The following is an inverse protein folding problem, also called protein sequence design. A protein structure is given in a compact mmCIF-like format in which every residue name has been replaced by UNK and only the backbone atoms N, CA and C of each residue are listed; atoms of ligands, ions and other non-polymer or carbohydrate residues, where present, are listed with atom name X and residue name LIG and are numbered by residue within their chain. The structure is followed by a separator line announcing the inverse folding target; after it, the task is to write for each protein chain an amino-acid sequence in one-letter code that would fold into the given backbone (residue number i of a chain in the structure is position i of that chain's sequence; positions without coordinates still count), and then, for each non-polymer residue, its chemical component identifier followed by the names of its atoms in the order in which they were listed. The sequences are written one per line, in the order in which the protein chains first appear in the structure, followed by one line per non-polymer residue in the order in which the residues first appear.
data_IF_564133207134
#
_entry.id   IF_564133207134
#
_cell.length_a   1.000
_cell.length_b   1.000
_cell.length_c   1.000
_cell.angle_alpha   90.00
_cell.angle_beta   90.00
_cell.angle_gamma   90.00
#
_symmetry.space_group_name_H-M   'P 1'
#
loop_
_entity.id
_entity.type
_entity.pdbx_description
1 polymer ?
#
# COMPACT_ATOMS: atom_id res chain seq x y z
N UNK A 1 -14.54 -10.88 37.21
CA UNK A 1 -12.93 -11.43 36.60
C UNK A 1 -12.45 -11.97 35.58
N UNK A 2 -12.03 -11.51 35.00
CA UNK A 2 -11.71 -11.84 33.09
C UNK A 2 -13.24 -12.25 32.29
N UNK A 3 -13.55 -11.16 31.63
CA UNK A 3 -14.59 -11.66 30.39
C UNK A 3 -14.34 -10.10 29.60
N UNK A 4 -13.53 -10.18 28.68
CA UNK A 4 -13.39 -9.56 27.25
C UNK A 4 -11.52 -9.25 26.96
N UNK A 5 -11.22 -10.41 26.68
CA UNK A 5 -10.04 -10.70 26.08
C UNK A 5 -10.96 -12.00 25.02
N UNK A 6 -11.75 -12.08 24.07
CA UNK A 6 -11.39 -13.23 22.94
C UNK A 6 -13.12 -12.23 21.82
N UNK A 7 -12.62 -11.68 21.11
CA UNK A 7 -13.25 -11.29 19.92
C UNK A 7 -12.58 -10.31 19.06
N UNK A 8 -12.14 -10.77 18.06
CA UNK A 8 -11.89 -10.94 16.70
C UNK A 8 -10.68 -11.60 15.94
N UNK A 9 -11.27 -12.82 16.18
CA UNK A 9 -10.68 -13.81 15.23
C UNK A 9 -11.77 -14.86 14.71
N UNK A 10 -12.35 -14.40 13.67
CA UNK A 10 -13.13 -14.95 12.67
C UNK A 10 -14.14 -14.19 12.11
N UNK A 11 -14.34 -14.62 10.62
CA UNK A 11 -14.89 -14.17 9.40
C UNK A 11 -13.76 -13.67 9.00
N UNK A 12 -13.33 -13.74 7.25
CA UNK A 12 -14.18 -14.84 6.33
C UNK A 12 -13.14 -15.35 5.34
N UNK A 13 -13.29 -16.84 5.31
CA UNK A 13 -13.00 -17.45 3.77
C UNK A 13 -14.29 -17.74 3.59
N UNK A 14 -14.00 -17.69 1.92
CA UNK A 14 -14.55 -18.16 0.82
C UNK A 14 -15.83 -17.43 -0.08
N UNK A 15 -15.19 -16.94 -1.32
CA UNK A 15 -16.74 -16.85 -2.44
C UNK A 15 -16.83 -15.41 -3.02
N UNK A 16 -15.63 -15.13 -4.34
CA UNK A 16 -15.88 -15.18 -5.41
C UNK A 16 -17.37 -13.84 -5.69
N UNK A 17 -16.92 -12.87 -6.17
CA UNK A 17 -18.15 -11.85 -7.50
C UNK A 17 -19.16 -10.72 -6.65
N UNK A 18 -19.04 -9.79 -8.09
CA UNK A 18 -19.22 -8.57 -7.35
C UNK A 18 -20.48 -7.78 -7.65
N UNK A 19 -20.89 -6.90 -7.05
CA UNK A 19 -22.00 -5.87 -7.31
C UNK A 19 -21.04 -4.24 -7.11
N UNK A 20 -20.83 -3.60 -8.25
CA UNK A 20 -20.45 -2.16 -8.11
C UNK A 20 -22.01 -1.55 -7.30
N UNK A 21 -21.09 -0.31 -6.61
CA UNK A 21 -22.14 0.99 -7.20
C UNK A 21 -20.97 1.88 -7.52
N UNK A 22 -21.13 3.04 -8.36
CA UNK A 22 -20.50 4.03 -9.08
C UNK A 22 -21.56 5.54 -8.53
N UNK A 23 -20.83 6.24 -7.51
CA UNK A 23 -21.06 7.55 -7.44
C UNK A 23 -20.89 8.39 -8.43
N UNK A 24 -21.57 8.92 -9.12
CA UNK A 24 -20.75 10.05 -9.92
C UNK A 24 -20.47 11.21 -9.08
N UNK A 25 -19.52 12.11 -9.11
CA UNK A 25 -19.58 13.69 -8.70
C UNK A 25 -19.89 14.33 -10.01
N UNK A 26 -20.16 15.47 -10.65
CA UNK A 26 -20.52 16.71 -11.16
C UNK A 26 -19.31 17.37 -11.16
N UNK A 27 -18.61 17.47 -12.99
CA UNK A 27 -17.37 18.44 -12.74
C UNK A 27 -17.91 20.08 -12.56
N UNK A 28 -17.58 21.57 -12.18
CA UNK A 28 -17.30 22.18 -12.89
C UNK A 28 -16.10 23.03 -12.53
N UNK A 29 -15.76 23.97 -13.70
CA UNK A 29 -14.28 23.75 -13.74
C UNK A 29 -14.23 25.45 -13.75
N UNK A 30 -13.29 26.20 -13.37
CA UNK A 30 -12.20 27.29 -13.75
C UNK A 30 -12.63 28.26 -13.72
N UNK A 31 -11.75 29.78 -13.05
CA UNK A 31 -10.59 29.83 -13.58
C UNK A 31 -9.59 30.44 -12.37
N UNK A 32 -7.74 30.70 -13.49
CA UNK A 32 -7.17 30.63 -13.02
C UNK A 32 -6.29 31.74 -11.95
N UNK A 33 -5.16 31.97 -11.50
CA UNK A 33 -4.11 32.80 -11.10
C UNK A 33 -3.31 32.24 -11.30
N UNK A 34 -1.34 33.26 -10.71
CA UNK A 34 -0.53 32.78 -11.04
C UNK A 34 0.46 32.68 -10.07
N UNK A 35 1.74 31.49 -10.33
CA UNK A 35 2.48 30.85 -9.53
C UNK A 35 3.70 31.89 -8.76
N UNK A 36 3.46 31.96 -7.43
CA UNK A 36 4.52 32.57 -6.45
C UNK A 36 4.33 32.00 -5.22
N UNK A 37 5.85 31.73 -4.67
CA UNK A 37 6.12 31.78 -3.89
C UNK A 37 6.99 30.38 -3.12
N UNK A 38 7.96 30.48 -3.01
CA UNK A 38 8.99 29.83 -2.20
C UNK A 38 8.47 29.37 -1.10
N UNK A 39 8.16 28.48 -0.42
CA UNK A 39 7.68 28.01 1.00
C UNK A 39 9.32 27.59 1.79
N UNK A 40 9.92 27.81 2.72
CA UNK A 40 11.04 27.38 3.59
C UNK A 40 10.37 26.35 4.40
N UNK A 41 10.87 24.60 3.74
CA UNK A 41 10.27 24.05 4.46
C UNK A 41 10.81 23.95 5.44
N UNK A 42 10.32 23.80 6.87
CA UNK A 42 11.08 23.70 8.47
C UNK A 42 10.32 22.22 8.79
N UNK A 43 11.91 21.58 8.85
CA UNK A 43 11.46 20.24 9.68
C UNK A 43 10.66 20.18 10.85
N UNK A 44 9.78 19.47 10.99
CA UNK A 44 8.67 19.54 12.33
C UNK A 44 9.16 19.19 13.36
N UNK A 45 10.49 18.31 13.21
CA UNK A 45 10.91 17.80 14.29
C UNK A 45 12.12 18.84 14.94
N UNK A 46 12.81 19.99 14.83
CA UNK A 46 13.63 21.47 14.81
C UNK A 46 12.94 21.77 16.25
N UNK A 47 11.47 21.60 16.34
CA UNK A 47 10.85 21.67 18.15
C UNK A 47 11.14 20.43 18.75
N UNK A 48 11.96 19.15 18.73
CA UNK A 48 11.82 17.91 19.50
C UNK A 48 13.12 18.13 20.10
N UNK A 49 13.80 19.24 19.24
CA UNK A 49 15.62 19.53 20.41
C UNK A 49 15.64 19.91 22.05
N UNK A 50 14.38 20.91 21.69
CA UNK A 50 13.96 22.23 23.33
C UNK A 50 13.37 21.30 24.14
N UNK A 51 14.08 20.83 24.88
CA UNK A 51 12.95 20.13 26.40
C UNK A 51 12.45 18.85 26.02
N UNK A 52 13.11 17.80 26.14
CA UNK A 52 12.61 16.32 26.21
C UNK A 52 11.99 16.47 27.72
N UNK A 53 10.92 16.16 28.15
CA UNK A 53 10.30 15.32 29.19
C UNK A 53 10.75 13.79 28.83
N UNK A 54 11.74 13.90 29.97
CA UNK A 54 12.77 12.46 29.79
C UNK A 54 11.53 11.37 29.53
N UNK A 55 11.67 10.75 28.05
CA UNK A 55 11.26 9.41 27.78
C UNK A 55 11.71 8.47 29.10
N UNK A 56 10.43 7.48 29.75
CA UNK A 56 10.86 6.28 30.77
C UNK A 56 11.87 5.36 29.89
N UNK A 57 12.69 4.71 30.45
CA UNK A 57 13.42 3.58 30.00
C UNK A 57 12.32 2.70 29.02
N UNK A 58 11.18 2.50 29.29
CA UNK A 58 10.51 1.43 28.57
C UNK A 58 9.57 1.94 27.54
N UNK A 59 9.51 3.03 27.28
CA UNK A 59 8.96 3.69 26.29
C UNK A 59 10.52 3.87 24.94
N UNK A 60 11.09 4.15 25.58
CA UNK A 60 12.39 4.51 25.01
C UNK A 60 13.02 3.01 24.26
N UNK A 61 12.77 2.25 25.09
CA UNK A 61 13.19 0.58 24.38
C UNK A 61 12.01 0.49 23.25
N UNK A 62 10.49 0.59 23.48
CA UNK A 62 9.50 -0.11 22.84
C UNK A 62 9.81 1.07 21.26
N UNK A 63 10.63 2.40 21.34
CA UNK A 63 10.86 3.19 20.08
C UNK A 63 11.44 2.62 19.35
N UNK A 64 13.29 2.20 20.48
CA UNK A 64 13.84 1.98 19.16
C UNK A 64 14.02 0.35 19.06
N UNK A 65 13.17 -0.26 19.57
CA UNK A 65 13.22 -1.54 18.53
C UNK A 65 12.23 -1.62 17.60
N UNK A 66 11.20 -0.49 17.56
CA UNK A 66 10.49 -0.40 16.74
C UNK A 66 11.43 0.27 15.19
N UNK A 67 11.98 1.74 15.57
CA UNK A 67 12.54 2.59 14.96
C UNK A 67 13.95 1.37 14.20
N UNK A 68 14.59 0.65 14.65
CA UNK A 68 15.46 -0.66 14.32
C UNK A 68 14.68 -1.73 13.48
N UNK A 69 13.55 -2.15 13.93
CA UNK A 69 12.99 -3.21 12.86
C UNK A 69 12.71 -2.69 11.49
N UNK A 70 12.27 -1.59 11.72
CA UNK A 70 11.88 -0.57 10.44
C UNK A 70 13.39 -0.24 9.58
N UNK A 71 14.15 0.29 10.38
CA UNK A 71 15.61 0.21 10.00
C UNK A 71 16.02 -0.67 9.06
N UNK A 72 16.18 -2.23 9.39
CA UNK A 72 16.18 -3.27 9.08
C UNK A 72 15.24 -3.59 8.20
N UNK A 73 13.73 -3.56 7.86
CA UNK A 73 13.05 -3.40 7.01
C UNK A 73 13.14 -3.05 6.16
N UNK A 74 13.73 -1.83 5.72
CA UNK A 74 14.13 -1.04 4.68
C UNK A 74 15.01 -1.31 3.85
N UNK A 75 16.56 -1.75 4.23
CA UNK A 75 17.59 -2.21 4.20
C UNK A 75 17.18 -3.06 3.62
N UNK A 76 16.28 -4.02 3.82
CA UNK A 76 16.08 -5.51 2.29
C UNK A 76 15.26 -5.36 1.75
N UNK A 77 14.76 -3.58 1.43
CA UNK A 77 14.19 -3.89 0.14
C UNK A 77 15.15 -2.87 -0.68
N UNK A 78 16.38 -2.40 -0.54
CA UNK A 78 17.18 -2.45 -1.09
C UNK A 78 18.01 -3.67 -1.90
N UNK A 79 17.79 -3.77 -3.60
CA UNK A 79 18.37 -4.95 -3.66
C UNK A 79 19.74 -5.35 -4.30
N UNK A 80 20.21 -6.37 -4.05
CA UNK A 80 21.90 -6.42 -4.22
C UNK A 80 22.06 -6.08 -5.87
N UNK A 81 21.27 -6.29 -6.38
CA UNK A 81 21.44 -6.26 -8.00
C UNK A 81 20.09 -5.51 -8.50
N UNK A 82 20.77 -4.80 -9.13
CA UNK A 82 19.92 -3.53 -10.16
C UNK A 82 18.57 -3.90 -10.75
N UNK A 83 19.06 -5.71 -11.73
CA UNK A 83 18.26 -6.17 -12.17
C UNK A 83 17.24 -6.64 -11.37
N UNK A 84 16.67 -6.26 -10.53
CA UNK A 84 15.77 -6.86 -9.32
C UNK A 84 15.32 -6.09 -9.01
N UNK A 85 15.06 -4.37 -9.59
CA UNK A 85 14.49 -3.15 -9.10
C UNK A 85 13.10 -3.72 -10.21
N UNK A 86 12.07 -3.24 -9.34
CA UNK A 86 10.75 -2.96 -10.32
C UNK A 86 10.79 -4.67 -10.98
N UNK A 87 11.04 -5.35 -10.78
CA UNK A 87 10.64 -7.04 -10.56
C UNK A 87 9.05 -7.23 -9.64
N UNK A 88 8.24 -7.68 -10.24
CA UNK A 88 6.91 -8.55 -9.65
C UNK A 88 7.18 -9.12 -8.12
N UNK A 89 8.47 -10.13 -8.06
CA UNK A 89 9.04 -10.35 -7.05
C UNK A 89 9.46 -9.34 -5.67
N UNK A 90 10.18 -8.30 -5.89
CA UNK A 90 10.78 -6.90 -5.38
C UNK A 90 9.45 -6.16 -4.85
N UNK A 91 8.41 -6.11 -5.80
CA UNK A 91 6.87 -5.52 -5.40
C UNK A 91 6.36 -6.40 -4.76
N UNK A 92 6.11 -7.86 -4.58
CA UNK A 92 5.51 -8.45 -3.76
C UNK A 92 6.41 -8.12 -2.24
N UNK A 93 7.85 -8.47 -2.11
CA UNK A 93 8.45 -7.71 -0.78
C UNK A 93 8.10 -6.71 -0.17
N UNK A 94 8.01 -5.62 -1.35
CA UNK A 94 8.00 -4.37 -1.04
C UNK A 94 6.32 -3.92 -0.17
N UNK A 95 5.73 -5.04 -0.43
CA UNK A 95 4.06 -4.65 -0.50
C UNK A 95 4.12 -5.48 1.08
N UNK A 96 4.39 -6.89 1.41
CA UNK A 96 4.49 -7.59 2.44
C UNK A 96 5.11 -6.88 3.32
N UNK A 97 6.43 -6.22 3.14
CA UNK A 97 7.24 -5.17 4.43
C UNK A 97 5.90 -4.23 4.68
N UNK A 98 5.34 -3.42 3.58
CA UNK A 98 4.06 -3.11 4.30
C UNK A 98 3.41 -3.18 5.22
N UNK A 99 2.81 -4.63 4.81
CA UNK A 99 1.70 -5.00 5.58
C UNK A 99 2.25 -5.60 6.71
N UNK A 100 3.50 -6.23 7.52
CA UNK A 100 4.20 -5.78 8.98
C UNK A 100 4.29 -4.71 9.29
N UNK A 101 4.58 -3.56 8.70
CA UNK A 101 4.85 -2.42 9.34
C UNK A 101 3.67 -1.79 9.86
N UNK A 102 2.66 -2.16 9.09
CA UNK A 102 1.52 -1.59 9.87
C UNK A 102 0.66 -2.55 10.37
N UNK A 103 1.06 -3.79 10.69
CA UNK A 103 1.00 -4.80 11.80
C UNK A 103 1.34 -4.52 12.86
N UNK A 104 3.35 -4.08 12.60
CA UNK A 104 3.51 -3.40 13.94
C UNK A 104 3.66 -2.10 15.08
N UNK A 105 2.87 -1.33 14.32
CA UNK A 105 2.01 -0.29 14.80
C UNK A 105 1.21 -0.38 15.67
N UNK A 106 0.42 -1.40 15.06
CA UNK A 106 -0.94 -1.90 15.66
C UNK A 106 -0.66 -2.82 17.20
N UNK A 107 0.59 -3.23 17.35
CA UNK A 107 1.02 -3.64 17.96
C UNK A 107 2.12 -2.84 19.54
N UNK A 108 2.63 -1.79 18.66
CA UNK A 108 3.16 -0.68 19.57
C UNK A 108 2.06 0.07 20.00
N UNK A 109 0.86 0.03 19.18
CA UNK A 109 -0.61 1.38 20.07
C UNK A 109 -1.02 0.37 21.40
N UNK A 110 -0.69 -1.05 21.33
CA UNK A 110 -1.25 -1.89 22.26
C UNK A 110 0.02 -1.85 23.35
N UNK A 111 1.23 -2.04 22.94
CA UNK A 111 1.94 -1.92 24.20
C UNK A 111 2.29 -0.62 24.67
N UNK A 112 2.47 0.37 23.71
CA UNK A 112 1.50 1.78 24.93
C UNK A 112 0.62 1.73 25.76
N UNK A 113 -0.34 1.00 25.75
CA UNK A 113 -1.77 1.07 26.02
C UNK A 113 -2.29 2.64 25.95
N UNK A 114 -2.45 3.17 25.07
CA UNK A 114 -2.86 4.21 24.13
C UNK A 114 -4.48 3.84 23.56
N UNK A 115 -5.35 4.41 24.55
CA UNK A 115 -6.95 4.06 23.73
C UNK A 115 -6.87 4.97 22.98
N UNK A 116 -7.59 4.95 22.30
CA UNK A 116 -8.27 6.07 21.04
C UNK A 116 -8.77 7.34 21.54
N UNK A 117 -9.47 6.87 23.13
CA UNK A 117 -9.58 8.23 23.66
C UNK A 117 -8.85 9.15 23.85
N UNK A 118 -7.79 8.75 23.93
CA UNK A 118 -6.50 9.59 24.39
C UNK A 118 -6.15 10.35 23.42
N UNK A 119 -6.15 10.17 21.81
CA UNK A 119 -5.86 10.88 20.62
C UNK A 119 -6.58 11.90 20.82
N UNK A 120 -6.02 13.34 19.96
CA UNK A 120 -6.28 14.65 19.55
C UNK A 120 -7.85 14.24 18.46
N UNK A 121 -8.74 14.79 19.03
CA UNK A 121 -9.88 15.17 17.68
C UNK A 121 -9.54 15.31 15.98
N UNK A 122 -8.26 15.98 16.09
CA UNK A 122 -7.39 16.59 14.09
C UNK A 122 -7.29 14.96 14.38
N UNK A 123 -6.62 13.74 14.72
CA UNK A 123 -6.00 12.90 14.34
C UNK A 123 -6.75 11.94 14.27
N UNK A 124 -7.67 11.79 14.46
CA UNK A 124 -8.87 10.63 14.12
C UNK A 124 -9.40 11.60 12.38
N UNK A 125 -9.42 12.46 12.10
CA UNK A 125 -9.89 12.85 10.94
C UNK A 125 -9.00 12.35 9.71
N UNK A 126 -7.53 12.91 10.31
CA UNK A 126 -6.30 12.88 9.30
C UNK A 126 -5.78 11.52 9.42
N UNK A 127 -5.76 10.58 10.12
CA UNK A 127 -6.24 8.84 10.27
C UNK A 127 -6.87 8.49 9.07
N UNK A 128 -8.22 8.65 9.43
CA UNK A 128 -9.22 8.54 8.19
C UNK A 128 -9.00 8.86 6.74
N UNK A 129 -8.81 10.16 6.96
CA UNK A 129 -8.18 10.88 5.38
C UNK A 129 -7.17 10.02 4.70
N UNK A 130 -5.97 9.96 5.35
CA UNK A 130 -4.29 9.33 5.08
C UNK A 130 -5.17 7.69 4.43
N UNK A 131 -6.12 7.02 5.45
CA UNK A 131 -6.08 5.36 4.82
C UNK A 131 -7.32 5.44 3.80
N UNK A 132 -8.42 6.31 3.73
CA UNK A 132 -9.21 6.58 2.08
C UNK A 132 -8.08 6.69 1.18
N UNK A 133 -7.31 7.70 1.33
CA UNK A 133 -6.15 7.52 -0.14
C UNK A 133 -5.71 6.84 0.14
N UNK A 134 -5.10 5.79 0.73
CA UNK A 134 -4.43 4.85 0.75
C UNK A 134 -4.71 3.35 -0.05
N UNK A 135 -6.55 3.49 0.46
CA UNK A 135 -7.29 2.33 0.29
C UNK A 135 -7.41 2.73 -1.43
N UNK A 136 -7.52 3.89 -1.88
CA UNK A 136 -7.94 4.51 -3.12
C UNK A 136 -6.36 4.18 -4.19
N UNK A 137 -5.75 4.16 -3.65
CA UNK A 137 -3.99 3.93 -4.05
C UNK A 137 -4.17 2.28 -4.34
N UNK A 138 -4.70 1.48 -3.14
CA UNK A 138 -4.97 -0.03 -3.86
C UNK A 138 -5.50 -0.56 -4.33
N UNK A 139 -7.03 0.54 -4.33
CA UNK A 139 -7.69 -0.28 -5.43
C UNK A 139 -7.23 0.26 -6.55
N UNK A 140 -6.60 1.20 -6.98
CA UNK A 140 -5.89 1.75 -8.51
C UNK A 140 -4.76 0.14 -8.99
N UNK A 141 -4.12 -0.11 -8.00
CA UNK A 141 -3.31 -1.12 -7.93
C UNK A 141 -3.49 -2.17 -8.66
N UNK A 142 -4.51 -2.84 -7.82
CA UNK A 142 -5.22 -4.02 -7.69
C UNK A 142 -6.22 -4.06 -9.16
N UNK A 143 -6.89 -2.54 -9.61
CA UNK A 143 -6.68 -2.62 -10.80
C UNK A 143 -6.06 -2.86 -12.12
N UNK A 144 -4.95 -2.16 -12.22
CA UNK A 144 -4.12 -2.81 -12.63
C UNK A 144 -3.31 -4.01 -12.74
N UNK A 145 -3.28 -4.15 -11.82
CA UNK A 145 -2.79 -6.05 -11.43
C UNK A 145 -4.22 -6.93 -12.26
N UNK A 146 -5.09 -6.79 -12.33
CA UNK A 146 -6.06 -7.62 -12.68
C UNK A 146 -6.03 -7.23 -14.75
N UNK A 147 -5.87 -5.48 -14.59
CA UNK A 147 -6.00 -5.81 -16.52
C UNK A 147 -5.02 -6.28 -16.51
N UNK A 148 -3.70 -6.53 -16.05
CA UNK A 148 -2.03 -7.21 -16.45
C UNK A 148 -2.63 -8.78 -16.37
N UNK A 149 -3.20 -9.03 -15.91
CA UNK A 149 -3.89 -10.63 -15.48
C UNK A 149 -4.82 -10.68 -16.43
N UNK A 150 -5.68 -9.63 -17.26
CA UNK A 150 -6.27 -10.01 -18.32
C UNK A 150 -5.49 -10.24 -19.43
N UNK A 151 -4.41 -9.65 -19.80
CA UNK A 151 -3.38 -9.94 -20.80
C UNK A 151 -2.71 -11.32 -21.05
N UNK A 152 -3.11 -12.40 -19.40
CA UNK A 152 -2.83 -13.23 -19.75
C UNK A 152 -3.62 -14.37 -20.76
N UNK A 153 -4.87 -14.01 -20.88
CA UNK A 153 -5.70 -14.80 -21.86
C UNK A 153 -4.81 -14.43 -23.19
N UNK A 154 -4.71 -13.48 -23.75
CA UNK A 154 -4.02 -13.49 -24.85
C UNK A 154 -2.69 -14.05 -25.32
N UNK A 155 -2.02 -14.07 -24.46
CA UNK A 155 -0.80 -14.75 -24.41
C UNK A 155 -0.84 -16.66 -24.50
N UNK A 156 -1.75 -17.08 -23.54
CA UNK A 156 -2.63 -18.23 -23.61
C UNK A 156 -3.16 -18.64 -25.04
N UNK A 157 -3.97 -17.96 -25.27
CA UNK A 157 -4.47 -18.11 -26.80
C UNK A 157 -3.32 -18.51 -27.57
N UNK A 158 -2.27 -17.05 -27.58
CA UNK A 158 -1.25 -17.19 -28.72
C UNK A 158 -0.06 -18.52 -28.89
N UNK A 159 0.41 -18.65 -26.88
CA UNK A 159 0.45 -19.94 -26.65
C UNK A 159 0.02 -21.69 -27.48
N UNK A 160 -0.85 -21.41 -27.15
CA UNK A 160 -2.04 -22.61 -27.67
C UNK A 160 -1.84 -23.07 -28.70
N UNK A 161 -1.93 -21.67 -29.56
CA UNK A 161 -2.09 -21.40 -31.06
C UNK A 161 -0.61 -22.00 -31.79
N UNK A 162 0.74 -21.65 -31.28
CA UNK A 162 1.73 -21.60 -31.75
C UNK A 162 2.46 -23.08 -31.29
N UNK A 163 1.69 -23.76 -30.01
CA UNK A 163 2.13 -24.96 -29.87
C UNK A 163 1.57 -26.56 -30.70
N UNK A 164 0.14 -26.27 -31.44
CA UNK A 164 -0.21 -26.55 -31.91
C UNK A 164 0.42 -27.07 -33.48
N UNK A 165 1.50 -26.30 -33.82
CA UNK A 165 2.39 -26.24 -34.89
C UNK A 165 1.18 -26.17 -36.67
N UNK A 166 0.04 -26.12 -36.53
CA UNK A 166 -0.28 -25.89 -37.59
C UNK A 166 -0.54 -24.28 -38.64
N UNK A 167 -0.50 -24.37 -39.56
CA UNK A 167 0.44 -23.22 -40.40
C UNK A 167 -0.76 -21.97 -40.04
N UNK A 168 -2.40 -23.19 -40.16
CA UNK A 168 -3.47 -22.13 -40.24
C UNK A 168 -3.96 -21.08 -38.80
N UNK A 169 -3.15 -21.41 -38.05
CA UNK A 169 -3.18 -20.91 -36.58
C UNK A 169 -2.28 -19.99 -36.28
N UNK A 170 -0.81 -19.65 -37.25
CA UNK A 170 -0.20 -18.57 -36.94
C UNK A 170 -0.80 -17.33 -36.97
N UNK A 171 -1.71 -16.88 -37.99
CA UNK A 171 -2.25 -15.66 -38.14
C UNK A 171 -3.04 -15.00 -36.85
N UNK A 172 -3.54 -16.41 -36.49
CA UNK A 172 -4.26 -16.50 -35.24
C UNK A 172 -3.66 -15.89 -33.98
N UNK A 173 -2.30 -16.57 -33.82
CA UNK A 173 -1.16 -16.25 -32.66
C UNK A 173 -0.83 -14.70 -33.46
N UNK A 174 -0.31 -14.77 -33.81
CA UNK A 174 0.31 -13.37 -34.06
C UNK A 174 -1.01 -12.23 -33.86
N UNK A 175 -2.18 -12.69 -33.77
CA UNK A 175 -3.01 -11.60 -34.10
C UNK A 175 -3.11 -11.40 -32.26
N UNK A 176 -2.98 -12.65 -31.69
CA UNK A 176 -3.55 -12.45 -30.28
C UNK A 176 -1.96 -12.00 -29.67
N UNK A 177 -0.93 -11.99 -30.12
CA UNK A 177 0.15 -11.46 -29.34
C UNK A 177 0.39 -10.18 -29.67
N UNK A 178 -0.04 -9.65 -30.69
CA UNK A 178 -0.58 -7.75 -30.96
C UNK A 178 -1.72 -6.96 -30.27
N UNK A 179 -2.60 -8.03 -29.85
CA UNK A 179 -3.49 -7.47 -29.34
C UNK A 179 -2.91 -8.02 -27.55
N UNK A 180 -2.27 -8.92 -27.12
CA UNK A 180 -1.58 -8.42 -26.35
C UNK A 180 -0.67 -7.07 -26.25
N UNK A 181 0.06 -6.51 -26.63
CA UNK A 181 0.60 -5.36 -26.62
C UNK A 181 0.18 -4.18 -26.70
N UNK A 182 -1.08 -3.99 -27.31
CA UNK A 182 -1.84 -3.26 -27.58
C UNK A 182 -2.50 -2.77 -25.77
N UNK A 183 -3.24 -4.32 -25.15
CA UNK A 183 -4.01 -4.29 -24.43
C UNK A 183 -2.32 -3.84 -23.44
N UNK A 184 -1.13 -4.45 -23.01
CA UNK A 184 -0.36 -3.75 -22.00
C UNK A 184 0.30 -2.53 -22.00
N UNK A 185 0.21 -1.50 -23.04
CA UNK A 185 0.54 -0.48 -23.67
C UNK A 185 -1.19 0.63 -23.18
N UNK A 186 -1.95 0.18 -23.40
CA UNK A 186 -3.25 0.98 -23.21
C UNK A 186 -2.99 0.94 -21.60
N UNK A 187 -3.30 2.39 -21.15
CA UNK A 187 -3.22 3.09 -19.92
C UNK A 187 -4.70 2.58 -19.30
N UNK A 188 -4.57 2.64 -17.61
CA UNK A 188 -5.57 2.64 -16.54
C UNK A 188 -6.08 3.80 -15.98
N UNK A 189 -7.45 4.11 -16.27
CA UNK A 189 -7.42 5.51 -15.99
C UNK A 189 -7.59 5.73 -14.45
N UNK A 190 -7.65 4.67 -13.69
CA UNK A 190 -7.77 4.62 -12.22
C UNK A 190 -6.08 5.29 -11.69
N UNK A 191 -5.39 5.10 -12.79
CA UNK A 191 -3.81 5.09 -12.30
C UNK A 191 -3.90 6.79 -11.96
N UNK A 192 -4.59 7.62 -12.95
CA UNK A 192 -4.39 8.83 -13.29
C UNK A 192 -4.81 9.66 -11.83
N UNK A 193 -5.25 9.42 -10.92
CA UNK A 193 -5.60 10.06 -9.82
C UNK A 193 -4.37 9.81 -8.56
N UNK A 194 -3.35 8.93 -8.62
CA UNK A 194 -2.56 8.49 -7.79
C UNK A 194 -1.37 9.48 -7.61
N UNK A 195 -0.92 10.38 -8.44
CA UNK A 195 -0.22 11.54 -8.67
C UNK A 195 -0.87 12.70 -7.52
N UNK A 196 -2.16 12.72 -7.88
CA UNK A 196 -2.58 13.98 -6.53
C UNK A 196 -2.98 13.52 -5.55
N UNK A 197 -3.29 12.17 -5.37
CA UNK A 197 -3.28 11.38 -4.06
C UNK A 197 -1.81 11.39 -3.37
N UNK A 198 -0.83 11.18 -3.71
CA UNK A 198 0.73 10.85 -3.16
C UNK A 198 1.12 12.18 -2.94
N UNK A 199 0.84 13.50 -3.89
CA UNK A 199 1.13 14.97 -3.69
C UNK A 199 0.53 15.25 -2.89
N UNK A 200 -0.66 15.16 -2.27
CA UNK A 200 -1.96 15.24 -0.81
C UNK A 200 -1.28 14.66 0.15
N UNK A 201 -0.91 13.26 0.75
CA UNK A 201 -0.40 12.58 1.16
C UNK A 201 1.25 12.42 1.99
N UNK A 202 2.16 13.82 0.88
CA UNK A 202 3.44 13.86 1.32
C UNK A 202 2.73 15.17 1.62
N UNK A 203 2.05 16.17 1.26
CA UNK A 203 1.70 17.48 1.89
C UNK A 203 1.28 17.59 3.52
N UNK A 204 0.73 15.85 3.26
CA UNK A 204 0.51 16.09 4.75
C UNK A 204 1.74 15.45 5.52
N UNK A 205 2.35 15.45 4.80
CA UNK A 205 3.50 13.92 6.00
C UNK A 205 3.84 14.86 7.42
N UNK A 206 3.42 16.12 7.82
CA UNK A 206 3.97 16.41 8.83
C UNK A 206 2.41 16.10 9.60
N UNK A 207 2.80 15.42 10.61
CA UNK A 207 1.41 14.54 11.16
C UNK A 207 1.08 15.34 12.69
N UNK A 208 0.34 16.07 13.15
CA UNK A 208 0.13 16.60 14.07
C UNK A 208 1.03 16.28 15.59
N UNK A 209 0.93 16.69 16.80
CA UNK A 209 1.30 16.07 17.78
C UNK A 209 -0.08 15.54 18.51
N UNK A 210 0.20 13.98 18.75
CA UNK A 210 -0.69 12.73 19.80
C UNK A 210 -0.61 13.10 20.63
N UNK A 211 -1.32 14.60 21.35
CA UNK A 211 -1.39 14.99 22.64
C UNK A 211 0.29 15.18 23.14
N UNK A 212 0.07 16.00 24.12
CA UNK A 212 1.49 16.09 24.48
C UNK A 212 1.87 15.67 26.16
N UNK A 213 1.67 13.79 25.35
CA UNK A 213 2.24 13.22 26.47
C UNK A 213 3.57 11.90 26.04
N UNK A 214 4.13 12.00 26.78
CA UNK A 214 5.27 10.64 26.12
C UNK A 214 5.16 9.80 25.32
N UNK A 215 3.96 8.66 25.80
CA UNK A 215 3.20 7.37 24.76
C UNK A 215 2.82 8.36 23.60
N UNK A 216 2.28 9.33 23.35
CA UNK A 216 1.86 9.89 22.56
C UNK A 216 3.21 10.55 21.04
N UNK A 217 4.09 11.04 22.12
CA UNK A 217 5.26 11.33 20.89
C UNK A 217 5.99 10.36 20.32
N UNK A 218 5.97 8.79 21.33
CA UNK A 218 6.47 7.55 20.37
C UNK A 218 5.48 7.43 19.64
N UNK A 219 4.29 7.06 19.73
CA UNK A 219 3.05 6.86 18.53
C UNK A 219 3.47 7.93 17.23
N UNK A 220 3.81 9.07 17.56
CA UNK A 220 3.78 10.21 16.46
C UNK A 220 5.01 9.92 15.70
N UNK A 221 6.06 9.86 15.68
CA UNK A 221 7.23 9.65 15.71
C UNK A 221 7.12 8.23 14.84
N UNK A 222 6.71 6.96 15.67
CA UNK A 222 6.62 5.99 14.60
C UNK A 222 5.98 5.78 13.91
N UNK A 223 4.57 6.30 13.37
CA UNK A 223 3.82 6.66 12.68
C UNK A 223 4.15 7.42 11.42
N UNK A 224 5.30 8.71 11.55
CA UNK A 224 5.81 9.09 10.95
C UNK A 224 6.64 8.45 9.91
N UNK A 225 7.36 7.41 10.51
CA UNK A 225 8.08 6.43 9.60
C UNK A 225 7.36 5.38 8.68
N UNK A 226 6.23 4.93 9.32
CA UNK A 226 6.05 4.07 8.50
C UNK A 226 4.64 4.93 7.90
N UNK A 227 4.40 6.22 7.61
CA UNK A 227 3.56 7.46 6.36
C UNK A 227 5.19 7.28 5.62
N UNK A 228 6.23 7.80 5.62
CA UNK A 228 7.11 8.48 4.70
C UNK A 228 7.57 6.19 3.89
N UNK A 229 7.49 5.41 4.71
CA UNK A 229 7.91 4.02 3.90
C UNK A 229 6.64 3.98 3.18
N UNK A 230 5.14 3.90 3.71
CA UNK A 230 4.45 3.54 2.75
C UNK A 230 4.03 4.45 1.57
N UNK A 231 4.45 5.98 1.47
CA UNK A 231 4.29 6.95 0.61
C UNK A 231 5.31 6.86 -0.49
N UNK A 232 6.58 6.17 0.18
CA UNK A 232 7.44 5.62 -0.88
C UNK A 232 7.18 4.43 -2.28
N UNK A 233 6.93 3.61 -1.04
CA UNK A 233 6.24 2.49 -2.12
C UNK A 233 5.50 2.85 -2.71
N UNK A 234 4.28 3.34 -2.36
CA UNK A 234 3.37 3.25 -3.39
C UNK A 234 3.48 4.53 -4.37
N UNK A 235 4.66 5.00 -4.42
CA UNK A 235 4.67 6.23 -5.41
C UNK A 235 6.07 5.31 -6.25
N UNK A 236 6.56 4.73 -5.84
CA UNK A 236 7.16 3.68 -6.56
C UNK A 236 6.37 2.63 -7.66
N UNK A 237 5.35 1.95 -6.81
CA UNK A 237 4.19 1.33 -7.50
C UNK A 237 3.31 1.68 -8.67
N UNK A 238 2.94 3.08 -7.89
CA UNK A 238 2.30 3.85 -9.02
C UNK A 238 3.13 4.34 -10.55
N UNK A 239 4.25 4.92 -10.04
CA UNK A 239 5.44 5.03 -11.52
C UNK A 239 5.51 3.90 -11.80
N UNK A 240 5.81 2.74 -11.30
CA UNK A 240 5.92 1.48 -12.35
C UNK A 240 4.73 1.24 -13.34
N UNK A 241 3.24 0.93 -12.51
CA UNK A 241 1.81 0.89 -13.12
C UNK A 241 1.68 1.79 -14.21
N UNK A 242 1.63 3.09 -14.08
CA UNK A 242 1.32 4.12 -14.97
C UNK A 242 2.34 4.62 -16.02
N UNK A 243 3.74 3.55 -15.82
CA UNK A 243 4.53 3.86 -16.76
C UNK A 243 5.06 5.36 -17.05
N UNK A 244 5.07 6.17 -15.82
CA UNK A 244 5.91 7.68 -15.77
C UNK A 244 5.75 8.11 -14.18
N UNK A 245 7.28 8.90 -14.98
CA UNK A 245 7.86 9.01 -13.37
C UNK A 245 7.45 10.23 -12.43
N UNK A 246 6.47 10.55 -13.10
CA UNK A 246 5.93 11.80 -12.04
C UNK A 246 5.61 11.45 -10.85
N UNK A 247 4.86 10.26 -10.77
CA UNK A 247 4.94 9.68 -9.22
C UNK A 247 6.55 9.30 -8.69
N UNK A 248 7.50 9.48 -8.76
CA UNK A 248 8.66 9.15 -8.40
C UNK A 248 8.80 9.94 -7.34
N UNK A 249 8.23 9.76 -6.01
CA UNK A 249 8.71 10.90 -4.53
C UNK A 249 10.32 10.75 -4.30
N UNK A 250 10.19 12.19 -3.70
CA UNK A 250 11.85 12.94 -3.55
C UNK A 250 11.06 12.93 -2.04
N UNK A 251 11.33 12.60 -1.17
CA UNK A 251 11.20 12.57 0.40
C UNK A 251 12.29 12.67 0.96
N UNK A 252 12.34 14.16 2.01
CA UNK A 252 13.30 14.96 2.62
C UNK A 252 13.15 13.77 3.71
N UNK A 253 14.09 13.44 4.92
CA UNK A 253 13.53 13.00 5.87
C UNK A 253 14.71 13.80 6.90
N UNK A 254 14.68 13.44 8.55
CA UNK A 254 15.50 14.05 9.06
C UNK A 254 16.88 13.12 9.86
N UNK A 255 17.72 13.32 9.25
CA UNK A 255 18.47 12.39 9.66
C UNK A 255 19.28 12.33 11.14
N UNK A 256 18.41 12.78 12.47
CA UNK A 256 17.99 12.17 13.04
C UNK A 256 17.59 11.29 13.71
N UNK A 257 17.00 10.60 12.81
CA UNK A 257 16.26 9.61 12.61
C UNK A 257 16.82 8.06 12.37
N UNK A 258 16.82 7.24 13.27
CA UNK A 258 17.63 5.97 13.16
C UNK A 258 17.39 5.20 11.84
N UNK A 259 16.32 5.48 11.52
CA UNK A 259 15.58 4.65 10.25
C UNK A 259 16.21 5.33 8.98
N UNK A 260 16.83 6.84 8.95
CA UNK A 260 16.87 7.56 7.98
C UNK A 260 18.01 7.23 6.93
N UNK A 261 19.02 6.92 7.19
CA UNK A 261 20.22 6.26 6.32
C UNK A 261 19.64 5.36 5.69
N UNK A 262 18.74 4.27 5.94
CA UNK A 262 18.36 3.16 5.35
C UNK A 262 17.24 3.82 4.38
N UNK A 263 16.81 4.15 4.76
CA UNK A 263 15.56 5.26 3.68
C UNK A 263 16.24 5.89 2.89
N UNK A 264 17.42 7.00 3.00
CA UNK A 264 17.94 7.91 2.02
C UNK A 264 18.74 6.45 1.17
N UNK A 265 19.12 6.09 1.24
CA UNK A 265 20.02 4.67 0.61
C UNK A 265 18.94 3.91 -0.38
N UNK A 266 17.87 3.64 0.24
CA UNK A 266 16.30 3.14 -0.68
C UNK A 266 15.90 4.08 -1.98
N UNK A 267 15.84 5.12 -1.27
CA UNK A 267 15.66 6.07 -1.77
C UNK A 267 16.20 6.24 -3.13
N UNK A 268 17.51 6.81 -2.81
CA UNK A 268 18.79 7.11 -3.79
C UNK A 268 18.79 6.09 -5.11
N UNK A 269 19.26 4.93 -4.54
CA UNK A 269 19.38 3.33 -4.83
C UNK A 269 18.37 3.17 -6.12
N UNK A 270 16.79 3.44 -5.75
CA UNK A 270 15.56 3.33 -6.41
C UNK A 270 15.57 4.05 -7.15
N UNK A 271 15.61 5.63 -7.22
CA UNK A 271 15.09 6.46 -7.70
C UNK A 271 15.87 6.58 -8.93
N UNK A 272 17.44 6.43 -8.51
CA UNK A 272 18.53 6.38 -9.82
C UNK A 272 18.26 5.49 -11.02
N UNK A 273 17.92 4.28 -10.52
CA UNK A 273 17.56 2.90 -11.08
C UNK A 273 16.28 2.97 -11.82
N UNK A 274 15.34 3.77 -11.39
CA UNK A 274 14.07 3.51 -11.77
C UNK A 274 13.88 4.90 -13.37
N UNK A 275 14.58 5.98 -13.13
CA UNK A 275 14.90 7.11 -14.02
C UNK A 275 15.73 6.57 -15.02
N UNK A 276 16.90 5.64 -15.02
CA UNK A 276 17.15 5.02 -16.12
C UNK A 276 16.49 4.14 -16.82
N UNK A 277 15.79 3.16 -16.05
CA UNK A 277 14.48 2.31 -16.49
C UNK A 277 13.73 2.93 -17.72
N UNK A 278 13.18 4.42 -16.94
CA UNK A 278 12.41 5.60 -18.01
C UNK A 278 12.86 6.30 -18.66
N UNK A 279 14.12 6.01 -19.34
CA UNK A 279 15.35 6.44 -20.31
C UNK A 279 15.43 5.60 -21.22
N UNK A 280 14.68 4.13 -20.94
CA UNK A 280 15.02 2.85 -22.00
C UNK A 280 14.16 2.71 -22.52
N UNK A 281 14.38 2.96 -24.31
CA UNK A 281 12.87 2.53 -25.30
C UNK A 281 11.84 1.41 -24.70
N UNK A 282 12.24 0.64 -23.81
CA UNK A 282 11.34 -0.25 -23.32
C UNK A 282 9.52 -0.34 -23.51
N UNK A 283 9.02 -1.51 -23.68
CA UNK A 283 7.75 -1.23 -24.02
C UNK A 283 6.79 -0.89 -22.43
N UNK A 284 7.72 -1.36 -21.66
CA UNK A 284 7.11 -1.14 -20.13
C UNK A 284 8.04 -1.08 -19.30
N UNK A 285 7.88 -0.48 -17.62
CA UNK A 285 9.06 -0.44 -16.71
C UNK A 285 9.14 -2.25 -16.23
N UNK A 286 8.19 -3.10 -16.10
CA UNK A 286 8.57 -4.27 -15.36
C UNK A 286 9.23 -4.95 -16.26
N UNK A 287 9.88 -5.79 -15.52
CA UNK A 287 10.81 -6.74 -15.86
C UNK A 287 9.99 -8.15 -16.37
N UNK A 288 9.48 -8.19 -16.28
CA UNK A 288 8.35 -9.64 -16.26
C UNK A 288 8.03 -9.42 -17.76
N UNK A 289 7.29 -8.58 -17.83
CA UNK A 289 6.58 -8.03 -19.30
C UNK A 289 7.76 -7.65 -20.10
N UNK A 290 8.52 -6.95 -19.47
CA UNK A 290 9.68 -7.14 -20.77
C UNK A 290 10.17 -7.83 -21.57
N UNK A 291 10.35 -9.63 -20.23
CA UNK A 291 10.64 -10.52 -20.65
C UNK A 291 9.89 -11.20 -21.75
N UNK A 292 8.54 -11.19 -21.20
CA UNK A 292 7.43 -11.19 -22.41
C UNK A 292 7.78 -10.68 -24.24
N UNK A 293 7.95 -9.27 -24.00
CA UNK A 293 7.80 -8.65 -25.35
C UNK A 293 9.10 -9.18 -25.63
N UNK A 294 10.25 -9.53 -24.86
CA UNK A 294 11.43 -9.90 -25.96
C UNK A 294 11.53 -11.35 -25.98
N UNK A 295 10.76 -12.37 -25.59
CA UNK A 295 9.96 -13.94 -26.06
C UNK A 295 9.89 -13.50 -27.43
N UNK A 296 8.41 -12.47 -26.91
CA UNK A 296 7.38 -13.12 -28.57
C UNK A 296 8.49 -11.80 -29.85
N UNK A 297 9.12 -10.97 -29.65
CA UNK A 297 10.25 -10.68 -30.46
C UNK A 297 11.19 -11.55 -31.16
N UNK A 298 11.57 -12.74 -29.70
CA UNK A 298 12.67 -13.40 -30.58
C UNK A 298 11.76 -14.62 -31.33
N UNK A 299 10.62 -14.84 -31.27
CA UNK A 299 9.55 -15.65 -32.32
C UNK A 299 8.93 -15.40 -33.19
N UNK A 300 9.30 -13.93 -33.64
CA UNK A 300 8.42 -13.15 -35.07
C UNK A 300 8.91 -13.82 -35.89
N UNK A 301 10.76 -14.08 -36.13
CA UNK A 301 10.71 -14.83 -37.42
C UNK A 301 10.08 -16.12 -37.63
N UNK A 302 10.30 -17.00 -36.69
CA UNK A 302 9.94 -18.09 -36.67
C UNK A 302 8.59 -18.22 -37.19
N UNK A 303 7.30 -17.68 -36.86
CA UNK A 303 6.03 -17.29 -36.78
C UNK A 303 6.07 -16.80 -38.49
N UNK A 304 6.95 -16.23 -38.98
CA UNK A 304 6.50 -15.53 -40.42
C UNK A 304 7.27 -16.82 -41.45
N UNK A 305 8.36 -17.23 -41.26
CA UNK A 305 8.80 -18.36 -41.40
C UNK A 305 7.73 -20.00 -41.34
N UNK A 306 6.94 -19.54 -41.11
CA UNK A 306 6.08 -20.90 -41.38
C UNK A 306 6.24 -21.78 -40.37
N UNK A 307 6.92 -21.95 -39.50
CA UNK A 307 7.77 -23.19 -38.40
C UNK A 307 8.31 -22.33 -36.82
N UNK A 308 7.47 -23.61 -36.21
CA UNK A 308 7.96 -23.00 -34.86
C UNK A 308 8.40 -24.16 -34.22
N UNK A 309 9.60 -24.47 -33.78
CA UNK A 309 10.30 -25.50 -32.93
C UNK A 309 9.99 -25.48 -31.31
N UNK A 310 9.18 -26.17 -30.72
CA UNK A 310 8.63 -26.33 -29.94
C UNK A 310 9.84 -25.62 -28.85
N UNK A 311 11.05 -26.23 -28.72
CA UNK A 311 12.31 -25.30 -28.15
C UNK A 311 12.31 -24.08 -28.26
N UNK A 312 12.09 -23.29 -29.30
CA UNK A 312 12.26 -21.35 -29.63
C UNK A 312 10.75 -21.27 -28.50
N UNK A 313 9.65 -21.91 -28.05
CA UNK A 313 8.42 -21.42 -27.49
C UNK A 313 8.62 -21.48 -25.67
N UNK A 314 9.77 -22.19 -24.99
CA UNK A 314 9.75 -22.64 -24.30
C UNK A 314 10.55 -21.18 -23.41
N UNK A 315 11.03 -20.25 -23.76
CA UNK A 315 11.41 -18.94 -23.33
C UNK A 315 10.38 -18.00 -22.66
N UNK A 316 9.58 -17.87 -23.56
CA UNK A 316 8.45 -17.14 -24.02
C UNK A 316 7.31 -18.11 -22.84
N UNK A 317 6.98 -19.47 -23.14
CA UNK A 317 6.12 -20.23 -21.78
C UNK A 317 6.61 -19.77 -20.62
N UNK A 318 8.09 -20.37 -20.13
CA UNK A 318 9.13 -19.43 -18.70
C UNK A 318 8.55 -18.11 -18.01
N UNK A 319 8.32 -16.94 -19.42
CA UNK A 319 8.25 -15.72 -19.16
C UNK A 319 6.72 -15.38 -18.94
N UNK A 320 5.88 -16.36 -19.44
CA UNK A 320 4.48 -16.18 -19.03
C UNK A 320 4.40 -16.47 -17.76
N UNK A 321 5.01 -17.64 -17.51
CA UNK A 321 4.37 -18.36 -15.83
C UNK A 321 4.94 -17.44 -14.88
N UNK A 322 6.16 -16.79 -15.21
CA UNK A 322 6.66 -15.94 -14.42
C UNK A 322 6.10 -14.38 -14.04
N UNK A 323 5.53 -14.35 -15.43
CA UNK A 323 5.05 -12.80 -14.87
C UNK A 323 3.39 -13.18 -14.60
N UNK A 324 2.53 -14.18 -14.80
CA UNK A 324 1.50 -14.76 -13.67
C UNK A 324 1.30 -14.75 -12.55
N UNK A 325 2.57 -15.51 -11.78
CA UNK A 325 2.48 -16.13 -10.81
C UNK A 325 3.29 -15.08 -9.94
N UNK A 326 3.98 -13.71 -10.50
CA UNK A 326 4.28 -12.69 -10.05
C UNK A 326 3.59 -12.23 -9.40
N UNK A 327 2.69 -11.51 -10.52
CA UNK A 327 1.17 -10.95 -10.37
C UNK A 327 -0.29 -11.22 -9.37
N UNK A 328 -0.20 -12.92 -9.26
CA UNK A 328 -0.91 -13.48 -8.24
C UNK A 328 -0.13 -13.11 -6.81
N UNK A 329 0.95 -12.90 -6.81
CA UNK A 329 1.79 -12.67 -5.58
C UNK A 329 2.19 -11.51 -4.99
N UNK A 330 2.13 -10.27 -6.12
CA UNK A 330 1.78 -8.66 -5.56
C UNK A 330 0.35 -8.46 -5.80
N UNK A 331 -0.99 -9.32 -6.59
CA UNK A 331 -2.54 -9.02 -6.18
C UNK A 331 -2.61 -9.67 -4.55
N UNK A 332 -1.65 -10.81 -4.09
CA UNK A 332 -2.32 -11.18 -3.00
C UNK A 332 -1.82 -10.05 -1.33
N UNK A 333 -0.74 -9.70 -2.01
CA UNK A 333 -0.57 -8.69 -1.23
C UNK A 333 -0.79 -7.18 -0.97
N UNK A 334 -1.01 -6.71 -1.88
CA UNK A 334 -1.89 -5.56 -1.85
C UNK A 334 -3.27 -5.97 -1.58
N UNK A 335 -3.86 -6.64 -1.41
CA UNK A 335 -5.37 -7.27 -0.75
C UNK A 335 -4.99 -7.34 0.61
N UNK A 336 -4.07 -7.97 1.43
CA UNK A 336 -3.38 -7.97 2.63
C UNK A 336 -3.07 -6.57 3.17
N UNK A 337 -2.69 -5.23 2.46
CA UNK A 337 -2.10 -4.60 2.82
C UNK A 337 -4.06 -3.37 2.77
N UNK A 338 -4.89 -4.00 1.72
CA UNK A 338 -6.25 -3.28 1.78
C UNK A 338 -7.17 -3.42 2.89
N UNK A 339 -6.77 -5.22 3.37
CA UNK A 339 -7.42 -5.46 4.40
C UNK A 339 -6.80 -4.92 6.15
N UNK A 340 -5.68 -4.80 5.82
CA UNK A 340 -5.09 -4.29 6.98
C UNK A 340 -5.63 -2.74 7.25
N UNK A 341 -5.14 -1.55 6.04
CA UNK A 341 -5.80 -0.10 6.51
C UNK A 341 -7.52 -0.75 6.48
N UNK A 342 -8.45 -1.28 6.16
CA UNK A 342 -9.41 -1.60 6.49
C UNK A 342 -10.07 -1.94 8.14
N UNK A 343 -9.31 -3.03 8.29
CA UNK A 343 -9.03 -3.21 9.72
C UNK A 343 -9.12 -2.21 10.98
N UNK A 344 -7.86 -1.48 10.56
CA UNK A 344 -7.66 -0.35 11.63
C UNK A 344 -8.55 0.70 11.24
N UNK A 345 -9.44 1.14 10.36
CA UNK A 345 -10.12 2.17 9.87
C UNK A 345 -11.60 2.16 10.97
N UNK A 346 -11.64 0.56 10.48
CA UNK A 346 -13.05 -0.06 11.14
C UNK A 346 -13.08 -0.29 13.22
N UNK A 347 -11.81 -0.64 13.23
CA UNK A 347 -11.45 -0.46 14.35
C UNK A 347 -11.40 0.47 15.40
N UNK A 348 -11.07 2.01 14.74
CA UNK A 348 -11.02 3.26 15.41
C UNK A 348 -12.36 3.48 15.06
N UNK A 349 -13.49 3.29 14.39
CA UNK A 349 -14.82 3.89 13.80
C UNK A 349 -15.40 3.40 15.03
N UNK A 350 -15.10 1.92 15.47
CA UNK A 350 -15.84 1.13 16.73
C UNK A 350 -15.42 2.06 18.00
N UNK A 351 -14.48 2.06 18.36
CA UNK A 351 -13.71 2.78 19.39
C UNK A 351 -14.54 4.03 19.56
N UNK A 352 -15.07 5.15 18.73
CA UNK A 352 -15.15 5.83 18.85
C UNK A 352 -17.23 6.11 18.52
N UNK A 353 -17.39 5.40 18.62
CA UNK A 353 -19.14 4.75 18.92
C UNK A 353 -19.00 4.13 20.06
N UNK A 354 -17.77 3.51 20.96
CA UNK A 354 -18.11 2.93 22.01
C UNK A 354 -17.74 4.09 23.02
N UNK A 355 -17.28 5.08 22.77
CA UNK A 355 -16.96 6.57 23.54
C UNK A 355 -18.41 6.92 23.77
N UNK A 356 -18.95 6.83 22.79
CA UNK A 356 -20.17 8.31 22.25
C UNK A 356 -21.28 7.18 23.26
N UNK A 357 -21.56 6.43 23.62
CA UNK A 357 -22.55 5.83 24.43
C UNK A 357 -22.90 6.37 25.72
N UNK A 358 -23.53 7.04 26.10
CA UNK A 358 -24.13 7.60 27.48
C UNK A 358 -24.09 6.14 28.43
N UNK A 359 -23.16 5.68 29.37
CA UNK A 359 -23.36 4.81 30.24
C UNK A 359 -24.57 5.10 31.20
N UNK A 360 -26.08 4.29 30.58
CA UNK A 360 -27.19 4.26 31.31
C UNK A 360 -26.50 3.49 32.67
N UNK A 361 -26.71 4.44 33.39
CA UNK A 361 -26.67 3.98 34.95
C UNK A 361 -27.93 2.92 35.37
N UNK A 362 -27.89 1.82 35.39
CA UNK A 362 -29.23 1.62 35.92
C UNK A 362 -29.11 2.09 37.58
N UNK A 363 -29.82 3.21 37.56
CA UNK A 363 -30.74 3.62 39.13
C UNK A 363 -31.65 2.39 39.75
N UNK A 364 -30.95 2.00 40.16
CA UNK A 364 -31.79 1.11 41.42
C UNK A 364 -32.41 2.52 42.35
N UNK A 365 -34.07 2.27 42.23
CA UNK A 365 -34.82 2.98 43.06
C UNK A 365 -35.21 2.19 44.40
N UNK A 366 -35.07 2.79 45.50
CA UNK A 366 -35.71 1.53 46.86
C UNK A 366 -36.86 0.84 46.83
N UNK A 367 -36.94 -0.04 46.87
CA UNK A 367 -38.12 -0.80 47.11
C UNK A 367 -39.05 -0.06 48.97
N UNK A 368 -40.11 0.34 48.91
CA UNK A 368 -41.10 0.67 49.85
C UNK A 368 -41.27 -0.60 50.27
N UNK A 369 -40.93 -1.16 51.66
CA UNK A 369 -41.96 -2.57 52.34
C UNK A 369 -43.08 -1.67 53.15
N UNK A 370 -44.23 -1.78 53.04
CA UNK A 370 -45.22 -1.63 53.63
C UNK A 370 -45.58 -3.14 54.36
N UNK A 371 -45.35 -3.12 55.77
CA UNK A 371 -45.68 -4.89 56.74
C UNK A 371 -46.57 -4.06 57.95
N UNK A 372 -47.18 -3.73 57.77
CA UNK A 372 -48.14 -4.05 59.52
C UNK A 372 -48.53 -4.48 60.16
N UNK A 373 -48.13 -4.62 61.71
CA UNK A 373 -48.95 -5.78 62.25
C UNK A 373 -48.53 -7.25 62.32
N UNK A 374 -48.72 -7.75 63.92
CA UNK A 374 -48.94 -7.57 65.24
C UNK A 374 -48.11 -8.31 66.50
N UNK A 375 -48.67 -7.95 67.59
CA UNK A 375 -48.42 -8.81 69.03
C UNK A 375 -46.91 -9.35 69.64
N UNK A 376 -46.61 -9.61 70.88
CA UNK A 376 -47.07 -8.92 71.66
C UNK A 376 -46.55 -9.41 73.13
N UNK A 377 -47.18 -8.39 74.31
CA UNK A 377 -46.42 -8.35 75.26
C UNK A 377 -45.63 -7.25 75.91
#
# INVERSE_FOLDING_TARGET
MDFNIYFMFMIYDRCCSPLFFSINFNKMARPQDPPRGFFPFGNPFKNLSSKNPVLSSNLLSLLNTFETNLASSITKLVPKEKSQILTLSWMSQAMASLCQTHNAIKTLITDLELPVSDWEDKWVDIYLDISVKLLDLCNAFSSELSRLNQGHLFLQFALHNLGTNAPQNLPKAQSSLDAWKQHIVSKNPRLESCHAILTSLVQTLNLPKVKNSAKGKVLTRALYGVKVKTLYISGVFAAAFSGSSQNLLYVTVSNELPWAPSFMDMQNTMNSEVKNIFLSDGLTVMKELEAVDSGVKQLAPAIQQGSIDPISLQPLEDSVTELTSGIDLVSKEVDCFFKILLSGRDTLLENLRSIGAPTTVLATSPKKATGKKQRGF
#
